data_IF_093539503106
#
_entry.id   IF_093539503106
#
_cell.length_a   1.000
_cell.length_b   1.000
_cell.length_c   1.000
_cell.angle_alpha   90.00
_cell.angle_beta   90.00
_cell.angle_gamma   90.00
#
_symmetry.space_group_name_H-M   'P 1'
#
loop_
_entity.id
_entity.type
_entity.pdbx_description
1 polymer ?
#
# COMPACT_ATOMS: atom_id res chain seq x y z
N UNK A 1 1.07 -27.27 4.86
CA UNK A 1 1.62 -25.24 4.38
C UNK A 1 0.61 -24.16 4.81
N UNK A 2 -0.43 -24.89 4.70
CA UNK A 2 -1.56 -24.00 4.30
C UNK A 2 -1.95 -23.73 6.15
N UNK A 3 -1.75 -24.67 7.18
CA UNK A 3 -1.79 -24.12 8.79
C UNK A 3 -0.63 -23.16 9.05
N UNK A 4 0.60 -23.41 9.00
CA UNK A 4 1.75 -22.49 8.71
C UNK A 4 1.55 -20.78 8.50
N UNK A 5 0.91 -20.57 7.15
CA UNK A 5 0.85 -19.34 6.32
C UNK A 5 -0.11 -19.20 7.35
N UNK A 6 -1.49 -19.87 7.91
CA UNK A 6 -2.47 -19.23 9.04
C UNK A 6 -1.56 -18.85 10.12
N UNK A 7 -1.01 -19.32 10.42
CA UNK A 7 -0.15 -19.51 11.97
C UNK A 7 0.66 -18.22 11.77
N UNK A 8 1.40 -18.02 10.77
CA UNK A 8 2.29 -16.63 10.76
C UNK A 8 1.49 -15.51 10.17
N UNK A 9 0.17 -15.27 9.29
CA UNK A 9 -1.01 -14.59 9.31
C UNK A 9 -1.55 -14.17 10.39
N UNK A 10 -1.73 -14.86 11.57
CA UNK A 10 -2.52 -14.83 12.74
C UNK A 10 -1.47 -14.34 14.19
N UNK A 11 -0.31 -14.52 14.00
CA UNK A 11 0.14 -13.85 14.95
C UNK A 11 0.82 -12.45 14.42
N UNK A 12 1.22 -12.25 13.32
CA UNK A 12 1.72 -10.57 12.84
C UNK A 12 0.29 -9.96 12.73
N UNK A 13 -1.34 -10.11 11.94
CA UNK A 13 -2.12 -9.50 12.05
C UNK A 13 -2.40 -9.07 13.88
N UNK A 14 -2.79 -10.48 14.79
CA UNK A 14 -2.61 -10.01 16.34
C UNK A 14 -1.73 -9.00 16.77
N UNK A 15 -0.28 -8.68 16.13
CA UNK A 15 1.03 -7.96 16.89
C UNK A 15 0.18 -6.33 16.05
N UNK A 16 -0.12 -6.39 14.89
CA UNK A 16 -0.59 -5.24 14.74
C UNK A 16 -1.86 -4.82 14.90
N UNK A 17 -2.83 -5.48 15.66
CA UNK A 17 -4.36 -5.41 16.52
C UNK A 17 -3.58 -4.83 17.77
N UNK A 18 -2.35 -5.33 18.14
CA UNK A 18 -2.13 -5.21 19.47
C UNK A 18 -1.20 -3.85 19.78
N UNK A 19 -1.11 -2.98 18.77
CA UNK A 19 -0.38 -2.17 18.56
C UNK A 19 -1.52 -0.41 17.43
N UNK A 20 -2.73 -0.19 18.23
CA UNK A 20 -3.61 0.31 17.59
C UNK A 20 -3.03 1.72 17.02
N UNK A 21 -1.92 2.03 17.69
CA UNK A 21 -1.49 3.67 17.36
C UNK A 21 -0.91 3.06 15.69
N UNK A 22 -0.13 1.95 15.71
CA UNK A 22 0.20 1.85 14.47
C UNK A 22 -0.78 2.05 13.33
N UNK A 23 -1.45 1.38 13.45
CA UNK A 23 -2.85 0.92 12.69
C UNK A 23 -3.30 2.29 12.40
N UNK A 24 -3.87 3.65 13.66
CA UNK A 24 -4.21 4.60 13.31
C UNK A 24 -2.94 5.27 12.33
N UNK A 25 -2.25 5.22 13.03
CA UNK A 25 -1.12 6.25 12.01
C UNK A 25 -0.41 6.03 10.43
N UNK A 26 -0.83 4.79 10.07
CA UNK A 26 -0.75 4.43 9.01
C UNK A 26 -2.04 5.57 8.14
N UNK A 27 -3.24 5.17 8.66
CA UNK A 27 -4.17 6.23 8.10
C UNK A 27 -4.65 7.25 8.20
N UNK A 28 -4.10 8.00 8.99
CA UNK A 28 -4.25 9.29 10.43
C UNK A 28 -3.76 10.38 9.01
N UNK A 29 -2.61 10.43 8.15
CA UNK A 29 -2.64 11.43 7.28
C UNK A 29 -3.76 11.44 5.53
N UNK A 30 -3.74 10.65 5.50
CA UNK A 30 -4.64 10.53 4.54
C UNK A 30 -6.15 11.00 4.70
N UNK A 31 -6.60 10.03 6.02
CA UNK A 31 -7.58 11.03 6.62
C UNK A 31 -7.90 12.33 7.22
N UNK A 32 -7.11 12.51 7.76
CA UNK A 32 -6.67 14.55 7.91
C UNK A 32 -6.78 14.63 6.33
N UNK A 33 -5.85 14.78 6.06
CA UNK A 33 -5.55 15.29 4.33
C UNK A 33 -6.61 15.10 3.79
N UNK A 34 -8.14 14.57 3.82
CA UNK A 34 -9.23 14.10 3.52
C UNK A 34 -9.99 15.75 3.86
N UNK A 35 -9.74 15.50 5.43
CA UNK A 35 -10.66 16.56 5.93
C UNK A 35 -10.12 17.76 5.63
N UNK A 36 -9.02 18.40 5.43
CA UNK A 36 -8.46 19.11 5.49
C UNK A 36 -8.69 19.88 3.81
N UNK A 37 -8.47 19.25 3.20
CA UNK A 37 -8.56 19.80 1.47
C UNK A 37 -9.44 19.11 0.88
N UNK A 38 -10.01 17.61 0.90
CA UNK A 38 -11.45 17.68 0.00
C UNK A 38 -12.63 18.41 1.00
N UNK A 39 -12.74 17.50 2.19
CA UNK A 39 -14.38 18.13 2.18
C UNK A 39 -14.19 19.68 2.75
N UNK A 40 -13.73 20.72 2.70
CA UNK A 40 -14.16 21.74 2.31
C UNK A 40 -14.01 22.33 0.87
N UNK A 41 -13.69 21.57 -0.07
CA UNK A 41 -13.76 21.73 -1.44
C UNK A 41 -14.44 21.08 -2.27
N UNK A 42 -15.37 20.46 -1.72
CA UNK A 42 -16.42 19.64 -2.51
C UNK A 42 -17.49 20.37 -3.03
N UNK A 43 -17.63 20.56 -4.28
CA UNK A 43 -18.59 21.38 -5.02
C UNK A 43 -19.57 19.88 -5.83
N UNK A 44 -18.77 18.92 -6.01
CA UNK A 44 -19.71 17.48 -6.34
C UNK A 44 -19.52 16.41 -5.44
N UNK A 45 -20.49 15.55 -5.77
CA UNK A 45 -20.35 14.39 -5.04
C UNK A 45 -19.44 13.13 -5.85
N UNK A 46 -19.02 13.52 -7.41
CA UNK A 46 -18.22 12.45 -8.36
C UNK A 46 -16.56 12.92 -7.91
N UNK A 47 -16.69 14.32 -8.06
CA UNK A 47 -15.54 14.74 -7.40
C UNK A 47 -14.75 14.57 -5.82
N UNK A 48 -15.49 14.07 -5.22
CA UNK A 48 -15.59 13.67 -3.50
C UNK A 48 -15.02 11.85 -3.80
N UNK A 49 -15.65 11.70 -4.67
CA UNK A 49 -15.40 10.09 -4.78
C UNK A 49 -14.07 9.82 -5.60
N UNK A 50 -13.93 10.54 -6.40
CA UNK A 50 -12.38 10.57 -6.91
C UNK A 50 -11.37 11.11 -6.05
N UNK A 51 -11.57 11.88 -5.12
CA UNK A 51 -10.32 12.33 -4.28
C UNK A 51 -10.52 10.96 -3.00
N UNK A 52 -11.43 10.54 -3.16
CA UNK A 52 -11.81 9.57 -2.12
C UNK A 52 -10.59 8.39 -2.39
N UNK A 53 -10.83 7.80 -3.62
CA UNK A 53 -9.82 7.18 -4.25
C UNK A 53 -8.27 7.26 -3.83
N UNK A 54 -7.95 8.44 -4.26
CA UNK A 54 -6.57 8.90 -4.17
C UNK A 54 -6.02 8.97 -2.83
N UNK A 55 -7.28 9.40 -2.11
CA UNK A 55 -6.91 9.18 -0.25
C UNK A 55 -6.53 7.40 0.44
N UNK A 56 -7.65 6.74 -0.57
CA UNK A 56 -7.49 5.24 -0.11
C UNK A 56 -6.02 4.50 -0.58
N UNK A 57 -5.68 5.29 -2.23
CA UNK A 57 -4.25 4.16 -2.52
C UNK A 57 -3.56 5.27 -1.60
N UNK A 58 -3.22 6.31 -1.12
CA UNK A 58 -2.60 7.20 -0.18
C UNK A 58 -2.62 6.13 1.01
N UNK A 59 -4.03 5.69 1.58
CA UNK A 59 -3.27 5.03 2.49
C UNK A 59 -2.90 3.63 2.69
N UNK A 60 -3.15 3.04 1.53
CA UNK A 60 -2.71 1.64 1.08
C UNK A 60 -1.07 1.80 0.85
N UNK A 61 -0.51 2.40 0.47
CA UNK A 61 0.65 3.33 0.02
C UNK A 61 1.65 3.28 1.59
N UNK A 62 0.61 4.07 2.05
CA UNK A 62 1.48 4.45 3.47
C UNK A 62 2.17 2.84 4.32
N UNK A 63 0.63 1.91 4.30
CA UNK A 63 0.60 0.28 4.94
C UNK A 63 1.46 -0.29 4.08
N UNK A 64 1.52 -0.32 2.85
CA UNK A 64 1.98 -0.99 2.52
C UNK A 64 3.42 -0.70 2.08
N UNK A 65 4.15 -0.03 1.90
CA UNK A 65 5.42 0.39 1.33
C UNK A 65 5.84 0.64 3.34
N UNK A 66 5.56 1.61 4.00
CA UNK A 66 6.06 2.48 5.11
C UNK A 66 6.23 1.60 6.02
N UNK A 67 4.85 0.88 6.29
CA UNK A 67 4.41 0.26 7.62
C UNK A 67 5.03 -1.68 7.33
N UNK A 68 4.70 -1.78 6.07
CA UNK A 68 5.48 -3.37 6.06
C UNK A 68 6.88 -3.28 6.12
N UNK A 69 7.74 -1.82 5.30
CA UNK A 69 8.90 -1.92 5.09
C UNK A 69 9.63 -2.08 6.19
N UNK A 70 9.63 -0.99 7.62
CA UNK A 70 10.15 -0.62 8.47
C UNK A 70 9.41 -2.10 9.67
N UNK A 71 8.68 -2.91 9.58
CA UNK A 71 8.46 -4.15 10.23
C UNK A 71 8.97 -4.88 9.66
N UNK A 72 9.22 -5.61 8.51
CA UNK A 72 10.01 -6.57 7.81
C UNK A 72 11.77 -6.62 8.34
N UNK A 73 12.41 -5.37 8.26
CA UNK A 73 13.52 -4.59 8.85
C UNK A 73 13.37 -5.01 9.75
N UNK A 74 12.58 -4.48 11.12
CA UNK A 74 12.59 -4.36 12.30
C UNK A 74 13.03 -6.09 12.81
N UNK A 75 11.54 -6.85 12.44
CA UNK A 75 11.49 -7.80 12.63
C UNK A 75 12.57 -9.14 12.56
N UNK A 76 13.64 -8.67 11.53
CA UNK A 76 15.18 -9.02 11.06
C UNK A 76 15.92 -8.80 11.95
N UNK A 77 15.93 -8.17 12.71
CA UNK A 77 17.15 -7.41 13.98
C UNK A 77 16.39 -8.48 15.27
N UNK A 78 15.42 -8.89 15.23
CA UNK A 78 14.79 -9.88 16.60
C UNK A 78 15.55 -11.19 16.21
N UNK A 79 15.84 -12.25 17.29
CA UNK A 79 16.70 -13.35 17.42
C UNK A 79 15.74 -14.43 17.02
N UNK A 80 14.27 -13.92 17.07
CA UNK A 80 13.33 -15.26 16.14
C UNK A 80 13.25 -15.08 14.90
N UNK A 81 13.98 -14.32 14.21
CA UNK A 81 13.72 -14.30 13.22
C UNK A 81 15.16 -15.59 12.48
N UNK A 82 16.30 -15.21 12.66
CA UNK A 82 17.43 -16.61 12.88
C UNK A 82 16.83 -17.84 13.29
N UNK A 83 16.29 -17.89 14.10
CA UNK A 83 15.62 -18.83 14.58
C UNK A 83 14.93 -19.53 13.52
N UNK A 84 13.73 -19.18 13.51
CA UNK A 84 12.81 -19.60 12.50
C UNK A 84 13.42 -20.16 10.82
N UNK A 85 14.85 -19.08 10.77
CA UNK A 85 15.01 -19.84 9.09
C UNK A 85 15.76 -21.75 9.60
N UNK A 86 16.36 -21.70 10.75
CA UNK A 86 16.96 -23.26 10.65
C UNK A 86 15.65 -24.12 11.12
N UNK A 87 14.41 -24.16 10.79
CA UNK A 87 13.22 -24.75 10.89
C UNK A 87 12.91 -25.43 9.74
N UNK A 88 12.23 -26.79 9.41
CA UNK A 88 12.36 -26.30 7.94
C UNK A 88 11.11 -26.77 7.08
N UNK A 89 10.89 -25.27 7.60
CA UNK A 89 9.31 -24.81 7.35
C UNK A 89 9.56 -24.18 5.27
N UNK A 90 10.62 -23.79 5.55
CA UNK A 90 11.09 -22.88 4.02
C UNK A 90 10.82 -21.74 4.17
N UNK A 91 10.87 -20.52 2.86
CA UNK A 91 10.59 -19.41 3.34
C UNK A 91 9.27 -19.12 2.63
N UNK A 92 8.33 -19.89 2.66
CA UNK A 92 6.76 -19.89 1.69
C UNK A 92 6.10 -19.01 2.66
N UNK A 93 5.70 -20.04 3.90
CA UNK A 93 4.53 -19.82 5.15
C UNK A 93 4.85 -18.30 5.47
N UNK A 94 6.03 -17.90 5.74
CA UNK A 94 6.60 -16.53 6.20
C UNK A 94 6.49 -15.39 5.22
N UNK A 95 6.56 -15.74 3.86
CA UNK A 95 6.42 -14.44 3.25
C UNK A 95 4.74 -13.94 2.45
N UNK A 96 4.31 -15.57 2.49
CA UNK A 96 2.59 -15.43 2.47
C UNK A 96 2.02 -15.10 3.62
N UNK A 97 2.24 -15.39 4.77
CA UNK A 97 1.82 -14.63 5.99
C UNK A 97 1.96 -13.59 6.26
N UNK A 98 3.12 -12.29 5.74
CA UNK A 98 3.37 -10.81 5.89
C UNK A 98 2.66 -10.64 4.59
N UNK A 99 2.34 -11.25 3.35
CA UNK A 99 1.04 -10.62 2.31
C UNK A 99 -0.21 -10.46 2.86
N UNK A 100 -0.20 -11.32 3.38
CA UNK A 100 -2.03 -11.50 3.87
C UNK A 100 -2.41 -10.89 4.95
N UNK A 101 -1.09 -10.44 5.62
CA UNK A 101 -1.45 -9.95 7.02
C UNK A 101 -1.29 -7.78 6.27
N UNK A 102 -0.46 -7.67 5.41
CA UNK A 102 -0.72 -6.53 4.92
C UNK A 102 -1.58 -6.50 4.10
N UNK A 103 -2.20 -7.20 3.57
CA UNK A 103 -3.51 -6.63 2.87
C UNK A 103 -4.64 -6.51 3.53
N UNK A 104 -4.54 -7.40 4.54
CA UNK A 104 -5.69 -7.15 5.58
C UNK A 104 -5.85 -5.74 6.10
N UNK A 105 -4.52 -5.60 6.41
CA UNK A 105 -4.36 -3.87 7.40
C UNK A 105 -4.30 -3.21 6.17
N UNK A 106 -4.50 -3.01 4.76
CA UNK A 106 -4.04 -2.07 3.73
C UNK A 106 -6.04 -2.12 3.68
N UNK A 107 -6.58 -3.07 3.75
CA UNK A 107 -8.18 -2.77 3.78
C UNK A 107 -8.95 -2.09 5.42
N UNK A 108 -8.14 -2.11 5.73
CA UNK A 108 -8.26 -1.36 7.62
C UNK A 108 -8.33 0.05 7.65
N UNK A 109 -6.90 0.03 6.54
CA UNK A 109 -6.51 1.69 6.59
C UNK A 109 -7.49 2.75 5.34
N UNK A 110 -8.08 1.60 4.72
CA UNK A 110 -9.13 2.29 4.01
C UNK A 110 -10.49 2.97 4.76
N UNK A 111 -10.70 2.59 5.83
CA UNK A 111 -11.95 2.59 6.46
C UNK A 111 -12.23 3.84 7.28
N UNK A 112 -11.08 4.85 7.63
CA UNK A 112 -11.38 5.90 8.36
C UNK A 112 -11.58 7.01 6.90
N UNK A 113 -10.99 6.97 5.94
CA UNK A 113 -10.92 7.66 4.41
C UNK A 113 -12.64 7.61 3.97
N UNK A 114 -13.38 6.02 3.86
CA UNK A 114 -14.06 6.13 3.39
C UNK A 114 -15.17 6.61 4.41
N UNK A 115 -15.54 6.23 5.64
CA UNK A 115 -16.30 6.73 6.75
C UNK A 115 -16.30 8.30 6.56
N UNK A 116 -15.41 9.04 6.77
CA UNK A 116 -15.19 10.13 6.30
C UNK A 116 -16.22 10.97 5.07
N UNK A 117 -15.53 9.96 3.77
CA UNK A 117 -16.14 10.34 2.33
C UNK A 117 -17.97 10.61 2.43
N UNK A 118 -18.23 9.45 3.56
CA UNK A 118 -19.88 8.81 3.60
C UNK A 118 -20.36 10.07 4.28
N UNK A 119 -19.74 10.44 5.67
CA UNK A 119 -19.99 11.42 6.79
C UNK A 119 -20.34 13.21 6.18
N UNK A 120 -19.41 13.24 5.24
CA UNK A 120 -19.12 15.17 4.84
C UNK A 120 -19.19 15.28 3.28
N UNK A 121 -19.39 14.21 2.18
CA UNK A 121 -19.10 14.55 0.81
C UNK A 121 -20.42 14.32 0.05
N UNK A 122 -20.84 13.62 0.62
CA UNK A 122 -22.57 13.17 -0.54
C UNK A 122 -21.53 12.06 -1.24
N UNK A 123 -20.42 11.81 -1.28
CA UNK A 123 -19.97 10.54 -2.14
C UNK A 123 -20.70 9.52 -2.02
N UNK A 124 -21.50 8.97 -2.81
CA UNK A 124 -22.37 7.58 -2.91
C UNK A 124 -22.08 6.49 -3.83
N UNK A 125 -21.63 5.31 -2.81
CA UNK A 125 -21.54 4.38 -3.59
C UNK A 125 -22.44 2.74 -3.82
N UNK A 126 -22.97 2.55 -4.91
CA UNK A 126 -23.81 1.15 -4.75
C UNK A 126 -22.46 -0.28 -3.76
N UNK A 127 -23.54 -0.95 -3.53
CA UNK A 127 -22.76 -2.17 -3.04
C UNK A 127 -22.13 -3.29 -3.62
N UNK A 128 -22.30 -3.10 -5.15
CA UNK A 128 -21.52 -4.09 -6.63
C UNK A 128 -20.22 -3.56 -6.39
N UNK A 129 -20.40 -1.93 -6.65
CA UNK A 129 -18.95 -0.82 -6.72
C UNK A 129 -18.46 -1.10 -5.52
N UNK A 130 -18.91 -1.20 -4.48
CA UNK A 130 -17.90 -1.33 -2.95
C UNK A 130 -17.11 -2.60 -2.98
N UNK A 131 -17.94 -3.74 -3.88
CA UNK A 131 -16.78 -4.74 -3.81
C UNK A 131 -16.17 -5.22 -4.92
N UNK A 132 -16.21 -4.44 -6.20
CA UNK A 132 -15.03 -3.56 -6.85
C UNK A 132 -13.78 -3.42 -5.95
N UNK A 133 -14.21 -1.91 -5.53
CA UNK A 133 -13.25 -1.30 -4.92
C UNK A 133 -12.67 -1.98 -3.25
N UNK A 134 -13.17 -3.06 -3.07
CA UNK A 134 -12.38 -3.78 -2.07
C UNK A 134 -11.46 -4.90 -2.88
N UNK A 135 -11.85 -5.27 -3.85
CA UNK A 135 -11.18 -6.18 -4.92
C UNK A 135 -9.75 -5.30 -5.37
N UNK A 136 -10.11 -4.26 -5.85
CA UNK A 136 -9.02 -3.38 -6.26
C UNK A 136 -8.33 -2.92 -5.43
N UNK A 137 -8.41 -2.52 -3.96
CA UNK A 137 -7.73 -2.31 -3.13
C UNK A 137 -6.57 -3.14 -2.97
N UNK A 138 -7.30 -4.58 -2.90
CA UNK A 138 -6.57 -5.83 -2.90
C UNK A 138 -5.25 -5.52 -3.76
N UNK A 139 -5.31 -5.78 -4.86
CA UNK A 139 -4.57 -5.46 -6.02
C UNK A 139 -3.86 -4.21 -6.05
N UNK A 140 -4.00 -3.46 -5.89
CA UNK A 140 -3.26 -2.28 -5.73
C UNK A 140 -2.37 -2.51 -4.37
N UNK A 141 -3.23 -3.21 -3.59
CA UNK A 141 -1.81 -2.90 -2.69
C UNK A 141 -0.19 -3.88 -2.64
N UNK A 142 -0.51 -4.65 -3.72
CA UNK A 142 0.42 -5.89 -4.08
C UNK A 142 1.92 -4.91 -4.73
N UNK A 143 2.15 -4.03 -5.42
CA UNK A 143 3.27 -3.27 -6.10
C UNK A 143 3.93 -2.30 -4.56
N UNK A 144 2.71 -1.62 -3.64
CA UNK A 144 3.93 -1.16 -2.71
C UNK A 144 4.19 -2.10 -1.56
N UNK A 145 3.39 -3.32 -1.21
CA UNK A 145 3.99 -3.97 -0.46
C UNK A 145 5.68 -4.77 -1.11
N UNK A 146 5.60 -4.69 -2.01
CA UNK A 146 6.66 -4.97 -3.06
C UNK A 146 7.68 -4.22 -2.82
N UNK A 147 7.70 -3.05 -2.71
CA UNK A 147 8.64 -1.95 -2.40
C UNK A 147 8.72 -2.09 -0.69
N UNK A 148 7.60 -2.15 -0.02
CA UNK A 148 7.85 -2.19 1.56
C UNK A 148 8.99 -3.72 1.70
N UNK A 149 8.40 -4.58 0.84
CA UNK A 149 9.65 -5.94 1.51
C UNK A 149 10.65 -5.52 0.85
N UNK A 150 10.93 -4.97 -0.46
CA UNK A 150 12.20 -4.41 -0.99
C UNK A 150 13.27 -4.22 0.15
N UNK A 151 12.34 -2.93 0.28
CA UNK A 151 13.56 -2.08 1.56
C UNK A 151 13.32 -2.84 2.93
N UNK A 152 12.45 -3.55 3.32
CA UNK A 152 12.70 -4.44 4.57
C UNK A 152 13.72 -5.49 4.54
N UNK A 153 13.89 -6.39 3.44
CA UNK A 153 15.20 -6.83 3.13
C UNK A 153 16.38 -6.42 2.67
N UNK A 154 16.42 -5.48 1.91
CA UNK A 154 17.65 -4.18 1.65
C UNK A 154 18.24 -3.82 2.98
N UNK A 155 17.40 -2.95 3.57
CA UNK A 155 18.03 -1.79 5.06
C UNK A 155 17.67 -2.75 6.09
N UNK A 156 18.59 -2.29 7.19
CA UNK A 156 18.41 -2.02 8.52
C UNK A 156 17.32 -1.49 8.99
N UNK A 157 16.71 -1.47 9.98
CA UNK A 157 15.88 -1.00 10.81
C UNK A 157 15.43 0.64 10.04
N UNK A 158 16.86 1.02 10.82
CA UNK A 158 16.81 2.60 11.19
C UNK A 158 16.76 3.45 9.96
N UNK A 159 17.51 2.92 9.03
CA UNK A 159 17.55 3.15 7.47
C UNK A 159 16.38 2.89 6.12
N UNK A 160 15.52 1.99 6.74
CA UNK A 160 14.51 1.42 6.41
C UNK A 160 12.84 2.49 6.42
N UNK A 161 13.07 3.19 8.04
CA UNK A 161 12.33 4.36 8.14
C UNK A 161 12.99 5.59 7.35
N UNK A 162 13.79 6.08 7.42
CA UNK A 162 14.13 7.10 6.53
C UNK A 162 14.25 7.49 5.19
N UNK A 163 14.65 5.87 4.51
CA UNK A 163 13.99 5.75 2.58
C UNK A 163 12.31 5.73 2.49
N UNK A 164 11.88 4.70 3.16
CA UNK A 164 10.24 4.50 3.02
C UNK A 164 9.68 6.15 3.29
N UNK A 165 10.23 6.96 4.10
CA UNK A 165 9.67 7.75 3.95
C UNK A 165 9.95 9.35 2.79
N UNK A 166 11.17 9.02 2.23
CA UNK A 166 11.51 9.74 1.13
C UNK A 166 11.15 9.03 -0.41
N UNK A 167 11.01 8.12 -0.31
CA UNK A 167 10.41 7.15 -1.13
C UNK A 167 8.78 7.69 -1.40
N UNK A 168 7.91 7.79 -0.44
CA UNK A 168 6.78 7.89 -0.41
C UNK A 168 6.14 8.60 -0.98
N UNK A 169 6.62 10.45 -1.08
CA UNK A 169 5.81 11.71 -1.14
C UNK A 169 6.55 11.83 -2.40
N UNK A 170 7.52 11.59 -3.43
CA UNK A 170 7.71 11.12 -4.62
C UNK A 170 6.71 10.43 -5.65
N UNK A 171 6.94 9.43 -5.02
CA UNK A 171 5.86 8.49 -5.22
C UNK A 171 4.57 8.96 -5.65
N UNK A 172 4.00 9.37 -4.84
CA UNK A 172 2.66 10.43 -4.26
C UNK A 172 1.95 11.11 -5.44
N UNK A 173 3.30 11.74 -5.30
CA UNK A 173 3.08 13.50 -5.87
C UNK A 173 3.58 12.88 -7.08
N UNK A 174 4.11 12.19 -8.12
CA UNK A 174 4.39 12.09 -9.45
C UNK A 174 3.59 11.21 -9.73
N UNK A 175 2.62 10.53 -9.00
CA UNK A 175 1.50 9.98 -10.00
C UNK A 175 0.11 10.57 -9.91
N UNK A 176 0.39 11.95 -9.13
CA UNK A 176 -0.77 13.19 -9.17
C UNK A 176 -1.83 12.37 -8.02
N UNK A 177 -1.96 11.72 -6.95
CA UNK A 177 -1.91 11.36 -5.84
C UNK A 177 -2.76 12.65 -5.03
N UNK A 178 -1.79 13.81 -5.05
CA UNK A 178 -2.54 14.87 -4.25
C UNK A 178 -2.78 16.17 -4.87
N UNK A 179 -2.64 15.85 -6.30
CA UNK A 179 -3.09 17.44 -7.07
C UNK A 179 -4.33 17.11 -7.63
N UNK A 180 -5.07 18.61 -7.98
CA UNK A 180 -5.88 18.57 -9.03
C UNK A 180 -5.79 18.34 -10.42
N UNK A 181 -6.75 17.13 -10.90
CA UNK A 181 -6.34 16.39 -12.16
C UNK A 181 -6.46 17.77 -13.28
N UNK A 182 -7.32 18.65 -12.74
CA UNK A 182 -7.51 19.46 -14.08
C UNK A 182 -6.41 20.93 -13.93
N UNK A 183 -5.55 20.68 -13.18
CA UNK A 183 -4.62 21.38 -12.74
C UNK A 183 -3.25 21.12 -13.02
N UNK A 184 -2.94 19.63 -12.98
CA UNK A 184 -1.73 19.54 -13.10
C UNK A 184 -0.11 19.67 -13.59
N UNK A 185 0.79 20.27 -13.30
CA UNK A 185 1.96 20.78 -13.90
C UNK A 185 2.12 19.95 -14.85
N UNK A 186 2.41 20.37 -16.03
CA UNK A 186 2.65 19.75 -17.21
C UNK A 186 4.00 18.38 -17.42
N UNK A 187 4.89 18.92 -16.03
CA UNK A 187 5.93 17.90 -15.52
C UNK A 187 5.33 16.78 -15.10
N UNK A 188 4.32 16.86 -14.32
CA UNK A 188 3.65 15.46 -13.46
C UNK A 188 2.68 14.72 -14.26
N UNK A 189 1.79 15.32 -15.19
CA UNK A 189 1.16 14.98 -16.11
C UNK A 189 1.49 14.08 -16.95
N UNK A 190 2.85 14.20 -17.74
CA UNK A 190 3.89 13.75 -17.94
C UNK A 190 4.01 12.33 -18.03
N UNK A 191 4.69 12.25 -16.22
CA UNK A 191 5.58 11.22 -15.94
C UNK A 191 4.33 10.49 -15.12
N UNK A 192 3.12 11.02 -14.72
CA UNK A 192 2.23 10.53 -14.08
C UNK A 192 1.79 8.87 -14.50
N UNK A 193 1.76 8.95 -15.55
CA UNK A 193 1.23 7.48 -16.08
C UNK A 193 2.12 6.60 -16.30
N UNK A 194 3.68 6.68 -15.77
CA UNK A 194 4.29 5.63 -15.77
C UNK A 194 4.67 5.25 -14.25
N UNK A 195 3.71 6.07 -12.57
CA UNK A 195 3.89 5.73 -11.88
C UNK A 195 3.25 4.52 -11.55
N UNK A 196 3.48 3.47 -10.38
CA UNK A 196 2.47 2.56 -9.84
C UNK A 196 1.55 3.56 -9.37
N UNK A 197 1.14 4.20 -8.32
CA UNK A 197 0.59 5.34 -7.99
C UNK A 197 -0.42 5.93 -8.56
N UNK A 198 0.18 6.28 -9.86
CA UNK A 198 -1.36 6.56 -10.71
C UNK A 198 -1.95 4.94 -11.76
N UNK A 199 -1.24 3.73 -11.68
CA UNK A 199 -1.87 3.06 -11.99
C UNK A 199 -2.96 2.20 -11.41
N UNK A 200 -2.76 2.88 -10.03
CA UNK A 200 -3.29 2.14 -9.08
C UNK A 200 -4.57 2.89 -8.68
N UNK A 201 -4.55 4.31 -8.98
CA UNK A 201 -5.63 5.38 -8.97
C UNK A 201 -6.70 4.97 -10.29
N UNK A 202 -6.13 4.52 -11.25
CA UNK A 202 -6.75 4.71 -12.47
C UNK A 202 -7.44 2.60 -12.22
N UNK A 203 -6.72 1.95 -11.70
CA UNK A 203 -8.06 0.47 -11.55
C UNK A 203 -8.76 0.88 -10.43
N UNK A 204 -8.66 1.78 -9.38
CA UNK A 204 -9.41 1.67 -8.56
C UNK A 204 -10.38 2.99 -8.60
N UNK A 205 -10.47 3.96 -9.72
CA UNK A 205 -11.50 5.15 -10.25
C UNK A 205 -12.34 4.16 -11.10
N UNK A 206 -11.49 2.80 -12.09
CA UNK A 206 -12.52 2.02 -12.54
C UNK A 206 -13.65 1.10 -12.19
N UNK A 207 -13.31 0.26 -10.86
CA UNK A 207 -14.02 -0.01 -10.21
C UNK A 207 -14.84 0.36 -9.34
N UNK A 208 -14.46 1.57 -8.89
CA UNK A 208 -15.92 2.36 -8.03
C UNK A 208 -16.67 2.84 -8.69
N UNK A 209 -15.89 3.50 -10.03
CA UNK A 209 -16.59 4.85 -10.50
C UNK A 209 -16.94 4.95 -12.06
N UNK A 210 -16.47 3.62 -12.20
CA UNK A 210 -16.72 2.91 -13.54
C UNK A 210 -16.28 3.97 -15.05
N UNK A 211 -15.13 4.65 -14.23
CA UNK A 211 -14.84 5.56 -15.54
C UNK A 211 -13.72 4.75 -16.52
N UNK A 212 -13.29 5.08 -17.81
CA UNK A 212 -12.40 4.12 -18.38
C UNK A 212 -10.94 5.00 -17.73
N UNK A 213 -9.90 3.89 -18.23
CA UNK A 213 -8.96 4.06 -17.32
C UNK A 213 -7.65 4.40 -18.83
N UNK A 214 -6.68 5.40 -18.26
CA UNK A 214 -5.07 5.35 -18.75
C UNK A 214 -4.50 3.35 -18.85
N UNK A 215 -4.71 3.45 -20.30
CA UNK A 215 -4.47 1.92 -20.12
C UNK A 215 -2.94 1.65 -20.26
N UNK A 216 -2.16 3.11 -20.17
CA UNK A 216 -0.39 2.95 -20.16
C UNK A 216 -0.32 2.95 -18.54
N UNK A 217 -1.15 3.71 -18.16
CA UNK A 217 -0.95 3.84 -16.14
C UNK A 217 -1.62 1.89 -15.34
N UNK A 218 -2.10 1.60 -16.35
CA UNK A 218 -2.76 0.11 -16.05
C UNK A 218 -1.49 -0.81 -16.72
N UNK A 219 -0.91 -0.71 -17.69
CA UNK A 219 0.31 -1.21 -17.97
C UNK A 219 1.45 -0.98 -17.28
N UNK A 220 1.38 0.17 -16.64
CA UNK A 220 2.96 0.36 -15.97
C UNK A 220 2.83 0.08 -14.59
N UNK A 221 1.59 -0.02 -14.14
CA UNK A 221 1.57 -0.56 -12.56
C UNK A 221 1.71 -2.41 -12.94
N UNK A 222 1.36 -3.03 -13.84
CA UNK A 222 1.90 -4.06 -14.45
C UNK A 222 3.34 -4.57 -13.98
N UNK A 223 3.94 -3.62 -15.13
CA UNK A 223 5.29 -3.30 -14.70
C UNK A 223 6.11 -3.15 -13.82
N UNK A 224 5.52 -1.93 -12.88
CA UNK A 224 6.06 -1.89 -11.76
C UNK A 224 6.47 -3.55 -10.82
N UNK A 225 4.75 -3.42 -11.07
CA UNK A 225 4.47 -4.64 -10.17
C UNK A 225 5.61 -5.97 -10.39
N UNK A 226 5.95 -6.64 -11.41
CA UNK A 226 6.76 -7.35 -11.63
C UNK A 226 8.80 -7.29 -11.62
N UNK A 227 8.80 -6.12 -11.52
CA UNK A 227 10.01 -5.66 -11.78
C UNK A 227 10.53 -5.42 -10.05
N UNK A 228 9.22 -5.16 -8.74
CA UNK A 228 9.60 -4.95 -7.79
C UNK A 228 9.41 -6.55 -6.95
N UNK A 229 8.47 -7.43 -7.99
CA UNK A 229 8.29 -8.82 -7.16
C UNK A 229 10.08 -9.40 -7.68
N UNK A 230 10.77 -8.99 -8.91
CA UNK A 230 12.33 -9.39 -9.09
C UNK A 230 12.96 -8.87 -8.12
N UNK A 231 12.91 -7.79 -7.44
CA UNK A 231 14.05 -7.07 -6.75
C UNK A 231 13.78 -7.44 -5.62
N UNK A 232 12.73 -7.71 -5.21
CA UNK A 232 11.89 -8.02 -3.67
C UNK A 232 12.57 -9.57 -3.58
N UNK A 233 12.45 -10.36 -4.27
CA UNK A 233 13.35 -11.84 -4.56
C UNK A 233 14.77 -11.93 -4.57
N UNK A 234 15.36 -10.66 -5.25
CA UNK A 234 16.42 -11.15 -5.52
C UNK A 234 17.50 -10.49 -3.92
N UNK A 235 16.23 -9.53 -2.86
CA UNK A 235 16.69 -8.40 -1.61
C UNK A 235 16.72 -9.57 -1.40
N UNK A 236 15.34 -10.45 -1.00
CA UNK A 236 15.35 -11.97 0.22
C UNK A 236 16.67 -12.59 0.36
N UNK A 237 16.80 -12.94 -1.39
CA UNK A 237 17.92 -14.07 -1.52
C UNK A 237 19.68 -13.59 -0.92
N UNK A 238 19.44 -12.29 -1.21
CA UNK A 238 21.03 -11.58 -0.77
C UNK A 238 20.82 -11.61 0.55
N UNK A 239 19.68 -11.54 1.04
CA UNK A 239 19.62 -11.54 3.17
C UNK A 239 19.82 -13.13 3.44
N UNK A 240 19.55 -13.86 2.71
CA UNK A 240 19.74 -14.98 2.95
C UNK A 240 21.46 -15.12 3.00
N UNK A 241 22.26 -15.22 1.98
CA UNK A 241 23.11 -15.32 1.98
C UNK A 241 24.77 -14.92 2.83
N UNK A 242 24.27 -13.61 3.17
CA UNK A 242 25.21 -12.54 4.34
C UNK A 242 25.77 -13.08 5.56
N UNK A 243 24.28 -14.01 6.12
CA UNK A 243 24.26 -14.23 7.67
C UNK A 243 24.46 -15.59 7.82
N UNK A 244 24.60 -16.19 6.56
CA UNK A 244 24.79 -17.93 6.88
C UNK A 244 25.64 -18.27 6.08
N UNK A 245 26.71 -17.81 5.83
CA UNK A 245 27.51 -18.58 5.15
C UNK A 245 29.15 -18.87 6.09
#
# INVERSE_FOLDING_TARGET
MSSLVLAHTRVQFIEQLRVPIGLVAGAFFPAAAFLAFVVPNVSDPAFALGATCAMVVFAVMSTGMIGLGINVAQDRELPWDPYLRTLPAGPYPRIAGRVLTAMAISLLAMIPVVVLAALFTGATLSPPRLLFGLLAVLVITIPFMLIGLFIGFLLPAKAAIGVSQILFFPIAILGGLLGNPMAMPAFIEAVSPYMPSRGALELLWWAVMGIEVNWLAIGMLGVWTVVLALATAWAYRRDEGRRFS
#
